data_IF_614179665909
#
_entry.id   IF_614179665909
#
_cell.length_a   1.000
_cell.length_b   1.000
_cell.length_c   1.000
_cell.angle_alpha   90.00
_cell.angle_beta   90.00
_cell.angle_gamma   90.00
#
_symmetry.space_group_name_H-M   'P 1'
#
loop_
_entity.id
_entity.type
_entity.pdbx_description
1 polymer ?
#
# COMPACT_ATOMS: atom_id res chain seq x y z
N UNK A 1 15.91 -9.27 -5.03
CA UNK A 1 15.39 -8.59 -3.85
C UNK A 1 14.39 -8.36 -4.33
N UNK A 2 13.98 -7.07 -3.89
CA UNK A 2 12.82 -6.16 -3.78
C UNK A 2 13.42 -4.58 -4.63
N UNK A 3 13.35 -3.66 -5.00
CA UNK A 3 13.49 -2.04 -5.27
C UNK A 3 12.57 -1.55 -4.62
N UNK A 4 12.43 -0.55 -3.65
CA UNK A 4 11.69 -0.03 -2.72
C UNK A 4 11.73 1.29 -3.15
N UNK A 5 10.49 2.26 -3.40
CA UNK A 5 10.37 3.41 -3.46
C UNK A 5 9.30 3.69 -2.46
N UNK A 6 9.79 4.80 -1.78
CA UNK A 6 9.76 5.44 -0.45
C UNK A 6 8.54 6.49 -0.96
N UNK A 7 7.57 7.13 -0.29
CA UNK A 7 6.80 8.14 -0.06
C UNK A 7 7.50 9.35 0.24
N UNK A 8 7.27 10.49 -0.45
CA UNK A 8 8.41 11.70 -0.37
C UNK A 8 7.60 12.64 0.27
N UNK A 9 8.08 13.62 1.18
CA UNK A 9 7.14 13.96 1.97
C UNK A 9 7.53 15.54 2.49
N UNK A 10 9.02 16.19 1.71
CA UNK A 10 9.39 17.12 1.73
C UNK A 10 9.36 18.15 0.09
N UNK A 11 9.00 18.97 0.01
CA UNK A 11 8.80 20.00 -1.49
C UNK A 11 7.42 20.63 -1.45
N UNK A 12 7.29 20.97 -2.74
CA UNK A 12 5.75 21.41 -2.76
C UNK A 12 4.81 20.16 -2.95
N UNK A 13 3.70 20.84 -2.67
CA UNK A 13 2.36 19.76 -3.14
C UNK A 13 2.02 19.28 -4.53
N UNK A 14 2.55 20.02 -5.06
CA UNK A 14 2.27 19.39 -7.11
C UNK A 14 3.26 18.45 -7.20
N UNK A 15 4.58 18.29 -6.84
CA UNK A 15 5.52 17.38 -7.08
C UNK A 15 5.51 16.32 -6.14
N UNK A 16 5.17 16.45 -4.63
CA UNK A 16 4.53 15.44 -3.99
C UNK A 16 3.80 14.47 -4.25
N UNK A 17 2.73 15.04 -5.35
CA UNK A 17 0.96 14.07 -6.05
C UNK A 17 1.52 13.68 -6.69
N UNK A 18 2.43 14.56 -8.14
CA UNK A 18 3.33 13.68 -9.32
C UNK A 18 3.94 12.09 -9.02
N UNK A 19 5.18 13.04 -8.14
CA UNK A 19 5.83 11.41 -7.41
C UNK A 19 4.98 10.36 -6.80
N UNK A 20 4.06 10.54 -5.93
CA UNK A 20 3.15 9.50 -5.69
C UNK A 20 2.34 8.99 -6.76
N UNK A 21 1.54 9.85 -7.71
CA UNK A 21 1.51 9.06 -9.24
C UNK A 21 2.02 7.85 -9.87
N UNK A 22 3.43 8.56 -9.88
CA UNK A 22 4.36 8.07 -10.54
C UNK A 22 4.58 6.89 -10.43
N UNK A 23 5.15 6.89 -8.59
CA UNK A 23 5.24 5.42 -8.26
C UNK A 23 3.97 4.44 -7.64
N UNK A 24 2.45 4.49 -7.81
CA UNK A 24 1.82 3.53 -8.22
C UNK A 24 1.65 3.11 -9.53
N UNK A 25 2.15 4.07 -10.43
CA UNK A 25 2.14 3.94 -11.88
C UNK A 25 3.08 2.85 -12.61
N UNK A 26 4.18 3.15 -11.49
CA UNK A 26 5.49 2.19 -11.74
C UNK A 26 5.65 0.90 -11.65
N UNK A 27 5.54 0.66 -10.05
CA UNK A 27 5.76 -0.24 -8.75
C UNK A 27 4.85 -1.49 -8.83
N UNK A 28 5.92 -2.62 -8.69
CA UNK A 28 4.74 -4.03 -9.08
C UNK A 28 3.79 -4.49 -8.32
N UNK A 29 4.22 -3.63 -6.54
CA UNK A 29 2.90 -3.86 -5.60
C UNK A 29 3.23 -2.68 -4.20
N UNK A 30 2.57 -2.49 -3.83
CA UNK A 30 1.67 -1.66 -2.98
C UNK A 30 1.81 -1.65 -1.37
N UNK A 31 2.59 -1.06 -0.35
CA UNK A 31 2.52 -1.65 0.90
C UNK A 31 1.55 0.03 1.67
N UNK A 32 0.88 -0.09 2.25
CA UNK A 32 0.39 1.51 3.01
C UNK A 32 0.27 0.92 4.46
N UNK A 33 1.42 2.01 5.16
CA UNK A 33 1.73 1.73 6.53
C UNK A 33 0.65 2.32 7.32
N UNK A 34 -0.16 2.37 8.09
CA UNK A 34 -1.55 3.20 8.55
C UNK A 34 -0.94 2.91 10.02
N UNK A 35 -0.78 3.71 10.81
CA UNK A 35 -0.28 3.78 12.13
C UNK A 35 -1.29 5.04 13.02
N UNK A 36 -0.68 6.15 13.20
CA UNK A 36 -1.16 7.36 13.39
C UNK A 36 -1.67 8.68 12.36
N UNK A 37 -2.10 7.79 11.08
CA UNK A 37 -2.72 8.82 10.23
C UNK A 37 -4.16 8.79 10.53
N UNK A 38 -4.84 9.94 10.22
CA UNK A 38 -6.46 10.27 10.09
C UNK A 38 -7.12 9.06 9.38
N UNK A 39 -8.71 8.68 9.56
CA UNK A 39 -9.58 8.33 8.53
C UNK A 39 -9.39 8.27 7.47
N UNK A 40 -9.54 9.68 6.98
CA UNK A 40 -9.55 10.07 5.51
C UNK A 40 -8.58 10.00 5.08
N UNK A 41 -7.66 10.05 5.66
CA UNK A 41 -6.23 9.68 5.04
C UNK A 41 -5.92 8.31 4.34
N UNK A 42 -6.41 7.34 4.85
CA UNK A 42 -6.07 5.99 4.61
C UNK A 42 -7.76 5.95 3.59
N UNK A 43 -8.74 6.21 3.53
CA UNK A 43 -9.56 6.12 2.73
C UNK A 43 -9.01 7.00 1.25
N UNK A 44 -7.94 8.22 1.11
CA UNK A 44 -7.52 8.57 0.48
C UNK A 44 -6.41 8.20 -0.28
N UNK A 45 -5.84 7.24 0.50
CA UNK A 45 -4.98 6.06 -0.16
C UNK A 45 -5.96 4.69 -0.90
N UNK A 46 -6.85 4.36 -0.24
CA UNK A 46 -7.54 3.67 -1.28
C UNK A 46 -8.17 3.71 -2.32
N UNK A 47 -8.52 5.07 -2.46
CA UNK A 47 -8.72 5.99 -3.70
C UNK A 47 -7.52 6.05 -4.79
N UNK A 48 -6.37 6.31 -4.53
CA UNK A 48 -5.11 6.78 -4.99
C UNK A 48 -5.20 5.25 -5.88
N UNK A 49 -5.30 4.13 -4.93
CA UNK A 49 -4.83 2.63 -5.42
C UNK A 49 -6.27 2.48 -6.23
N UNK A 50 -7.27 2.96 -6.64
CA UNK A 50 -8.73 3.07 -7.66
C UNK A 50 -8.30 3.65 -8.74
N UNK A 51 -7.35 4.70 -8.56
CA UNK A 51 -7.42 5.59 -9.69
C UNK A 51 -5.82 5.22 -10.37
N UNK A 52 -5.19 4.54 -9.60
CA UNK A 52 -3.78 4.16 -10.46
C UNK A 52 -3.67 3.83 -12.06
N UNK A 53 -4.86 2.59 -12.31
CA UNK A 53 -5.01 3.00 -14.14
C UNK A 53 -5.31 3.97 -14.69
N UNK A 54 -6.03 5.22 -13.91
CA UNK A 54 -5.72 6.43 -14.64
C UNK A 54 -4.44 6.99 -14.58
N UNK A 55 -4.00 6.63 -13.98
CA UNK A 55 -2.69 7.39 -13.95
C UNK A 55 -1.35 6.54 -15.24
N UNK A 56 -2.07 5.91 -15.71
CA UNK A 56 -1.27 5.45 -17.14
C UNK A 56 -0.54 3.58 -16.62
N UNK A 57 -1.22 3.14 -15.52
CA UNK A 57 -1.19 1.91 -14.96
C UNK A 57 -1.44 1.25 -15.87
N UNK A 58 -0.06 0.29 -16.86
CA UNK A 58 -1.21 -0.71 -17.82
C UNK A 58 -1.42 -2.43 -17.16
N UNK A 59 -0.87 -2.50 -16.25
CA UNK A 59 -1.28 -4.08 -15.49
C UNK A 59 -1.95 -3.82 -14.00
N UNK A 60 -2.59 -4.93 -13.61
CA UNK A 60 -3.00 -5.05 -11.92
C UNK A 60 -1.98 -4.87 -11.15
N UNK A 61 -2.02 -4.51 -9.76
CA UNK A 61 -0.73 -4.54 -8.74
C UNK A 61 -0.57 -5.99 -8.45
N UNK A 62 0.58 -6.53 -8.75
CA UNK A 62 0.66 -7.91 -7.98
C UNK A 62 0.41 -8.14 -7.02
N UNK A 63 0.96 -7.18 -6.02
CA UNK A 63 0.04 -7.26 -3.88
C UNK A 63 -0.44 -6.00 -4.11
N UNK A 64 -1.79 -6.17 -3.16
CA UNK A 64 -1.80 -4.19 -2.74
C UNK A 64 -2.02 -4.55 -1.16
N UNK A 65 -1.56 -4.43 0.03
CA UNK A 65 -1.68 -4.16 1.27
C UNK A 65 -1.56 -3.25 2.41
N UNK A 66 -2.47 -3.18 2.88
CA UNK A 66 -2.61 -1.92 3.96
C UNK A 66 -2.11 -2.50 5.55
N UNK A 67 -0.90 -2.15 5.90
CA UNK A 67 -0.38 -2.89 7.24
C UNK A 67 -0.65 -1.79 7.78
N UNK A 68 -1.87 -1.81 9.57
CA UNK A 68 -2.60 -1.62 10.17
C UNK A 68 -1.58 -1.28 11.64
N UNK A 69 -1.36 -0.72 11.82
CA UNK A 69 -0.57 -0.59 13.13
C UNK A 69 -0.60 0.51 14.55
N UNK A 70 -0.10 0.66 15.47
CA UNK A 70 -0.31 1.33 16.45
C UNK A 70 -1.41 1.35 17.32
N UNK A 71 -2.26 2.35 17.90
CA UNK A 71 -3.35 2.26 18.99
C UNK A 71 -4.72 1.27 18.06
N UNK A 72 -4.88 0.44 19.30
CA UNK A 72 -6.17 -0.34 18.25
C UNK A 72 -7.59 0.68 18.79
N UNK A 73 -8.43 0.79 17.67
CA UNK A 73 -9.54 1.54 17.81
C UNK A 73 -10.50 0.91 17.20
N UNK A 74 -12.05 1.24 17.24
CA UNK A 74 -12.88 1.03 16.57
C UNK A 74 -12.91 1.13 15.26
N UNK A 75 -12.01 2.06 14.67
CA UNK A 75 -12.12 2.05 13.47
C UNK A 75 -10.96 1.67 12.66
N UNK A 76 -9.93 0.65 13.49
CA UNK A 76 -9.04 -0.21 12.70
C UNK A 76 -9.40 -1.53 12.84
N UNK A 77 -10.08 -1.99 13.79
CA UNK A 77 -10.69 -3.14 13.91
C UNK A 77 -11.62 -3.25 12.83
N UNK A 78 -12.60 -2.18 12.39
CA UNK A 78 -13.82 -2.44 11.49
C UNK A 78 -13.34 -2.12 10.17
N UNK A 79 -12.44 -1.57 9.47
CA UNK A 79 -11.71 -1.57 8.83
C UNK A 79 -11.55 -2.38 7.78
N UNK A 80 -12.79 -2.13 6.37
CA UNK A 80 -12.69 -3.45 5.16
C UNK A 80 -12.26 -2.18 4.12
N UNK A 81 -11.82 -3.16 3.25
CA UNK A 81 -11.48 -2.51 1.95
C UNK A 81 -11.54 -3.72 0.83
N UNK A 82 -11.87 -3.72 -1.00
CA UNK A 82 -11.53 -4.72 -1.70
C UNK A 82 -10.52 -4.34 -2.36
N UNK A 83 -10.01 -3.04 -2.08
CA UNK A 83 -8.22 -2.50 -2.84
C UNK A 83 -7.64 -3.08 -1.98
N UNK A 84 -7.50 -3.66 -1.11
CA UNK A 84 -6.03 -4.49 -0.88
C UNK A 84 -6.05 -5.39 0.65
N UNK A 85 -5.04 -6.07 0.67
CA UNK A 85 -5.33 -6.90 1.55
C UNK A 85 -5.24 -6.57 3.24
N UNK A 86 -5.74 -6.86 4.22
CA UNK A 86 -5.14 -6.05 5.38
C UNK A 86 -4.55 -6.80 6.41
N UNK A 87 -3.34 -6.30 7.06
CA UNK A 87 -2.51 -6.97 8.13
C UNK A 87 -2.70 -6.16 9.02
N UNK A 88 -3.22 -6.44 10.31
CA UNK A 88 -3.69 -5.75 11.41
C UNK A 88 -2.75 -6.53 12.44
N UNK A 89 -1.78 -5.91 13.04
CA UNK A 89 -0.55 -6.02 13.95
C UNK A 89 -0.32 -4.21 14.96
N UNK A 90 -1.17 -4.93 15.70
CA UNK A 90 -1.03 -3.88 17.08
C UNK A 90 0.11 -3.88 18.07
N UNK A 91 0.69 -5.04 18.04
CA UNK A 91 2.14 -5.24 19.01
C UNK A 91 3.40 -5.12 17.96
N UNK A 92 4.56 -5.92 18.34
CA UNK A 92 5.88 -5.43 17.58
C UNK A 92 5.45 -6.24 16.11
N UNK A 93 6.07 -5.40 15.52
CA UNK A 93 6.30 -5.61 14.27
C UNK A 93 7.28 -6.80 13.90
N UNK A 94 7.06 -8.20 13.48
CA UNK A 94 7.99 -9.28 13.10
C UNK A 94 7.83 -9.13 11.55
N UNK A 95 9.12 -9.59 10.78
CA UNK A 95 8.63 -9.92 9.39
C UNK A 95 8.19 -10.52 8.67
N UNK A 96 7.61 -11.49 10.05
CA UNK A 96 7.07 -13.03 9.35
C UNK A 96 5.22 -12.14 8.92
N UNK A 97 4.50 -10.95 9.56
CA UNK A 97 3.13 -10.05 9.20
C UNK A 97 3.39 -10.09 7.52
N UNK A 98 4.66 -9.72 7.10
CA UNK A 98 4.62 -9.42 5.34
C UNK A 98 4.49 -10.76 4.46
N UNK A 99 4.89 -12.33 5.16
CA UNK A 99 5.63 -12.89 4.43
C UNK A 99 3.92 -13.46 3.67
N UNK A 100 3.15 -13.18 3.71
CA UNK A 100 1.81 -13.17 2.95
C UNK A 100 2.17 -12.63 1.82
N UNK A 101 2.19 -11.25 1.96
CA UNK A 101 2.26 -10.42 1.10
C UNK A 101 3.18 -10.45 0.00
N UNK A 102 4.77 -10.66 0.53
CA UNK A 102 5.98 -11.08 -0.09
C UNK A 102 5.67 -12.24 -1.30
N UNK A 103 4.66 -12.99 -0.54
CA UNK A 103 4.54 -14.65 -1.15
C UNK A 103 3.40 -14.10 -2.28
N UNK A 104 2.34 -13.30 -2.50
CA UNK A 104 1.92 -12.92 -3.35
C UNK A 104 2.40 -12.31 -4.78
N UNK A 105 3.43 -11.63 -4.13
CA UNK A 105 4.40 -11.23 -5.02
C UNK A 105 5.30 -12.08 -5.91
N UNK A 106 5.78 -13.10 -5.57
CA UNK A 106 6.38 -13.80 -6.11
C UNK A 106 6.00 -14.93 -6.77
N UNK A 107 4.78 -15.22 -6.50
CA UNK A 107 3.65 -16.05 -7.19
C UNK A 107 3.12 -15.86 -8.47
N UNK A 108 2.81 -14.11 -8.07
CA UNK A 108 2.38 -13.56 -9.66
C UNK A 108 3.38 -12.99 -10.52
N UNK A 109 4.82 -12.78 -10.10
CA UNK A 109 5.79 -12.59 -10.44
C UNK A 109 6.19 -13.86 -11.57
N UNK A 110 6.45 -15.10 -10.46
CA UNK A 110 6.92 -16.25 -11.28
C UNK A 110 5.88 -16.87 -12.27
N UNK A 111 4.68 -16.30 -12.11
CA UNK A 111 3.89 -17.08 -12.89
C UNK A 111 3.68 -16.05 -14.53
N UNK A 112 4.27 -15.20 -14.74
CA UNK A 112 4.40 -14.04 -15.81
C UNK A 112 5.89 -14.51 -16.45
N UNK A 113 6.31 -15.88 -16.72
CA UNK A 113 7.29 -16.46 -17.45
C UNK A 113 6.67 -17.66 -18.22
#
# INVERSE_FOLDING_TARGET
>A
GFEVLLPVFEGNESDIREIHKENLRICDAVLIYYNQASEPWINFKMNDLRKAPGYGRSEPFLASAVYIAGEQNRFKERFRTREASLIKQFEQFTTQDLDEFISQIRRKKGGAA
#
